data_IF_864673177318
#
_entry.id   IF_864673177318
#
_cell.length_a   1.000
_cell.length_b   1.000
_cell.length_c   1.000
_cell.angle_alpha   90.00
_cell.angle_beta   90.00
_cell.angle_gamma   90.00
#
_symmetry.space_group_name_H-M   'P 1'
#
loop_
_entity.id
_entity.type
_entity.pdbx_description
1 polymer ?
#
# COMPACT_ATOMS: atom_id res chain seq x y z
N UNK A 1 40.69 -61.58 -31.94
CA UNK A 1 41.22 -63.05 -31.33
C UNK A 1 40.00 -63.90 -31.05
N UNK A 2 39.66 -64.61 -31.76
CA UNK A 2 38.56 -65.91 -31.77
C UNK A 2 38.65 -66.57 -30.49
N UNK A 3 37.32 -67.77 -29.95
CA UNK A 3 37.32 -68.27 -29.84
C UNK A 3 36.40 -68.31 -28.80
N UNK A 4 35.23 -69.02 -28.72
CA UNK A 4 34.23 -70.28 -29.99
C UNK A 4 33.78 -71.42 -28.19
N UNK A 5 32.99 -71.55 -28.52
CA UNK A 5 31.66 -72.42 -27.52
C UNK A 5 32.49 -74.09 -27.33
N UNK A 6 31.99 -74.94 -26.47
CA UNK A 6 31.24 -76.10 -26.51
C UNK A 6 29.93 -75.94 -25.99
N UNK A 7 28.74 -76.43 -26.88
CA UNK A 7 27.72 -77.48 -26.43
C UNK A 7 27.81 -79.07 -25.93
N UNK A 8 27.12 -79.12 -24.59
CA UNK A 8 27.15 -80.46 -24.72
C UNK A 8 25.43 -80.16 -24.00
N UNK A 9 24.52 -81.44 -24.76
CA UNK A 9 23.45 -81.99 -24.42
C UNK A 9 23.45 -83.46 -23.85
N UNK A 10 22.71 -83.60 -23.09
CA UNK A 10 22.28 -85.17 -22.42
C UNK A 10 21.12 -85.10 -21.90
N UNK A 11 20.21 -85.86 -22.50
CA UNK A 11 18.69 -86.93 -22.65
C UNK A 11 18.47 -87.16 -21.25
N UNK A 12 17.14 -86.93 -21.43
CA UNK A 12 16.12 -88.28 -21.21
C UNK A 12 15.95 -88.01 -19.04
N UNK A 13 14.59 -88.15 -18.36
CA UNK A 13 13.64 -89.10 -18.56
C UNK A 13 12.32 -88.77 -18.18
N UNK A 14 11.24 -89.36 -19.04
CA UNK A 14 10.01 -89.43 -18.27
C UNK A 14 9.49 -90.28 -17.19
N UNK A 15 8.71 -89.29 -16.25
CA UNK A 15 8.05 -89.95 -15.05
C UNK A 15 6.82 -89.52 -15.10
N UNK A 16 5.72 -90.15 -15.19
CA UNK A 16 4.51 -89.96 -15.26
C UNK A 16 3.79 -90.52 -14.00
N UNK A 17 3.19 -89.23 -13.24
CA UNK A 17 2.60 -89.26 -11.94
C UNK A 17 1.29 -88.37 -12.46
N UNK A 18 0.53 -89.41 -12.09
CA UNK A 18 -1.13 -88.57 -12.17
C UNK A 18 -1.41 -88.06 -10.59
N UNK A 19 -1.69 -86.46 -11.26
CA UNK A 19 -2.39 -86.07 -9.86
C UNK A 19 -3.51 -85.25 -10.22
N UNK A 20 -4.10 -86.06 -9.31
CA UNK A 20 -6.04 -85.41 -8.99
C UNK A 20 -5.73 -84.04 -9.12
N UNK A 21 -6.49 -83.24 -9.81
CA UNK A 21 -7.26 -81.90 -9.99
C UNK A 21 -7.77 -81.75 -8.53
N UNK A 22 -7.78 -80.88 -7.83
CA UNK A 22 -8.27 -80.15 -7.04
C UNK A 22 -8.80 -78.95 -7.13
N UNK A 23 -10.28 -78.75 -7.16
CA UNK A 23 -10.72 -77.20 -7.76
C UNK A 23 -10.31 -76.58 -7.08
N UNK A 24 -9.22 -75.38 -7.30
CA UNK A 24 -9.33 -73.93 -6.52
C UNK A 24 -9.98 -73.30 -6.96
N UNK A 25 -10.63 -72.76 -5.87
CA UNK A 25 -11.97 -72.19 -5.28
C UNK A 25 -11.63 -70.66 -6.24
N UNK A 26 -11.65 -69.89 -6.80
CA UNK A 26 -11.55 -68.10 -7.20
C UNK A 26 -10.84 -67.50 -6.37
N UNK A 27 -10.46 -66.47 -6.26
CA UNK A 27 -10.37 -65.41 -4.94
C UNK A 27 -11.24 -64.70 -5.24
N UNK A 28 -12.52 -64.44 -4.27
CA UNK A 28 -12.98 -63.64 -3.89
C UNK A 28 -12.32 -61.80 -4.93
N UNK A 29 -13.18 -61.61 -5.14
CA UNK A 29 -12.90 -60.20 -5.85
C UNK A 29 -12.25 -59.02 -4.69
N UNK A 30 -11.57 -58.44 -5.07
CA UNK A 30 -11.01 -57.12 -3.93
C UNK A 30 -12.23 -56.26 -3.46
N UNK A 31 -12.63 -55.99 -1.97
CA UNK A 31 -13.54 -54.80 -2.35
C UNK A 31 -12.92 -54.09 -2.72
N UNK A 32 -14.03 -52.75 -3.79
CA UNK A 32 -13.67 -51.61 -4.46
C UNK A 32 -13.12 -51.04 -3.22
N UNK A 33 -12.21 -50.12 -3.71
CA UNK A 33 -11.64 -49.06 -2.74
C UNK A 33 -12.12 -47.96 -2.79
N UNK A 34 -12.95 -47.76 -1.09
CA UNK A 34 -14.05 -46.94 -0.70
C UNK A 34 -13.67 -45.78 -0.97
N UNK A 35 -14.29 -44.79 -1.78
CA UNK A 35 -14.48 -43.69 -2.15
C UNK A 35 -13.72 -42.58 -2.00
N UNK A 36 -12.37 -42.42 -2.31
CA UNK A 36 -11.65 -40.67 -1.64
C UNK A 36 -12.74 -39.69 -1.29
N UNK A 37 -12.82 -39.75 -0.34
CA UNK A 37 -13.62 -38.17 0.07
C UNK A 37 -12.29 -37.45 0.11
N UNK A 38 -12.68 -36.47 -1.03
CA UNK A 38 -11.36 -35.80 -1.52
C UNK A 38 -12.03 -34.49 -0.29
N UNK A 39 -11.09 -34.55 0.93
CA UNK A 39 -11.11 -33.39 1.75
C UNK A 39 -11.56 -32.03 0.80
N UNK A 40 -12.53 -31.59 0.64
CA UNK A 40 -13.06 -30.05 -0.07
C UNK A 40 -12.10 -29.05 0.34
N UNK A 41 -11.04 -28.24 -0.50
CA UNK A 41 -10.45 -27.97 -0.40
C UNK A 41 -10.55 -26.88 0.75
N UNK A 42 -10.20 -26.31 1.71
CA UNK A 42 -10.76 -25.03 2.40
C UNK A 42 -10.86 -23.79 1.66
N UNK A 43 -11.84 -22.95 1.42
CA UNK A 43 -12.36 -22.02 0.56
C UNK A 43 -11.48 -20.99 1.56
N UNK A 44 -10.36 -20.46 0.99
CA UNK A 44 -9.55 -19.47 1.45
C UNK A 44 -10.68 -18.23 2.38
N UNK A 45 -10.22 -18.16 3.74
CA UNK A 45 -10.97 -17.36 4.15
C UNK A 45 -11.23 -15.58 3.05
N UNK A 46 -12.22 -15.60 3.26
CA UNK A 46 -12.48 -13.79 2.05
C UNK A 46 -11.30 -12.87 2.40
N UNK A 47 -10.53 -12.29 1.40
CA UNK A 47 -9.61 -10.99 1.96
C UNK A 47 -10.72 -9.55 1.60
N UNK A 48 -10.39 -9.07 2.88
CA UNK A 48 -11.06 -8.01 3.05
C UNK A 48 -10.59 -6.72 2.41
N UNK A 49 -9.53 -6.54 1.67
CA UNK A 49 -8.95 -5.74 0.97
C UNK A 49 -9.52 -5.72 -0.71
N UNK A 50 -9.55 -6.83 -1.19
CA UNK A 50 -10.53 -7.36 -2.47
C UNK A 50 -11.11 -5.65 -2.98
N UNK A 51 -12.62 -5.88 -2.65
CA UNK A 51 -13.15 -4.73 -2.84
C UNK A 51 -12.71 -3.26 -3.44
N UNK A 52 -11.77 -2.99 -2.18
CA UNK A 52 -11.44 -1.53 -2.09
C UNK A 52 -10.24 -1.57 -2.96
N UNK A 53 -9.17 -2.92 -3.37
CA UNK A 53 -8.24 -2.50 -4.78
C UNK A 53 -8.73 -2.87 -5.50
N UNK A 54 -9.98 -3.46 -6.04
CA UNK A 54 -10.80 -3.56 -7.26
C UNK A 54 -11.25 -2.30 -7.43
N UNK A 55 -11.81 -1.36 -6.40
CA UNK A 55 -12.56 -0.12 -6.90
C UNK A 55 -11.17 0.66 -7.45
N UNK A 56 -10.34 0.85 -6.60
CA UNK A 56 -9.09 1.45 -6.37
C UNK A 56 -8.74 1.33 -8.35
N UNK A 57 -8.27 0.09 -8.57
CA UNK A 57 -7.78 -0.17 -10.04
C UNK A 57 -8.84 -0.32 -10.81
N UNK A 58 -9.97 -0.51 -10.76
CA UNK A 58 -11.07 -0.46 -11.95
C UNK A 58 -12.13 0.56 -12.26
N UNK A 59 -12.29 1.24 -11.11
CA UNK A 59 -13.79 1.96 -10.74
C UNK A 59 -12.85 3.59 -11.89
N UNK A 60 -14.00 3.26 -12.89
CA UNK A 60 -13.92 5.41 -13.58
C UNK A 60 -13.93 6.35 -12.34
N UNK A 61 -14.55 6.18 -11.08
CA UNK A 61 -14.93 7.12 -10.35
C UNK A 61 -13.95 7.32 -9.44
N UNK A 62 -12.97 6.27 -8.90
CA UNK A 62 -11.24 6.82 -8.51
C UNK A 62 -10.99 7.52 -9.79
N UNK A 63 -11.04 7.59 -10.65
CA UNK A 63 -9.80 8.75 -11.81
C UNK A 63 -10.57 9.62 -11.95
N UNK A 64 -12.15 9.80 -11.89
CA UNK A 64 -12.67 11.31 -11.57
C UNK A 64 -12.23 12.03 -10.42
N UNK A 65 -12.65 11.28 -9.50
CA UNK A 65 -12.17 12.21 -8.21
C UNK A 65 -11.33 12.83 -8.05
N UNK A 66 -10.06 11.26 -8.36
CA UNK A 66 -8.75 12.05 -8.31
C UNK A 66 -8.48 13.61 -9.08
N UNK A 67 -8.79 13.33 -10.20
CA UNK A 67 -8.46 14.51 -11.55
C UNK A 67 -9.48 15.61 -10.93
N UNK A 68 -10.63 15.52 -10.20
CA UNK A 68 -11.62 16.43 -9.82
C UNK A 68 -10.75 17.29 -8.25
N UNK A 69 -10.13 16.45 -7.62
CA UNK A 69 -9.44 17.14 -6.78
C UNK A 69 -8.20 18.01 -7.08
N UNK A 70 -7.39 17.48 -7.83
CA UNK A 70 -6.06 18.29 -8.06
C UNK A 70 -6.33 19.21 -9.11
N UNK A 71 -8.08 19.51 -10.03
CA UNK A 71 -7.77 20.35 -11.05
C UNK A 71 -8.89 21.53 -9.59
N UNK A 72 -9.31 21.08 -8.79
CA UNK A 72 -9.81 22.13 -8.08
C UNK A 72 -9.01 22.90 -7.44
N UNK A 73 -7.77 22.14 -6.73
CA UNK A 73 -6.61 22.68 -6.25
C UNK A 73 -6.00 23.83 -7.11
N UNK A 74 -6.11 23.43 -8.33
CA UNK A 74 -5.23 24.37 -9.53
C UNK A 74 -6.44 25.80 -9.40
N UNK A 75 -7.50 25.60 -9.18
CA UNK A 75 -8.47 26.62 -9.28
C UNK A 75 -8.20 27.44 -7.91
N UNK A 76 -7.16 27.13 -7.12
CA UNK A 76 -7.14 28.03 -6.01
C UNK A 76 -5.49 28.58 -5.69
N UNK A 77 -4.51 27.84 -6.59
CA UNK A 77 -3.58 28.33 -6.68
C UNK A 77 -2.91 29.87 -7.06
N UNK A 78 -3.99 30.42 -7.71
CA UNK A 78 -3.29 31.87 -7.87
C UNK A 78 -3.69 32.60 -6.11
N UNK A 79 -4.92 32.01 -6.10
CA UNK A 79 -5.11 33.05 -4.77
C UNK A 79 -4.33 32.38 -3.63
N UNK A 80 -4.34 31.25 -3.45
CA UNK A 80 -2.99 30.85 -2.72
C UNK A 80 -1.27 31.50 -2.68
N UNK A 81 -1.06 31.95 -3.64
CA UNK A 81 0.17 32.94 -4.61
C UNK A 81 0.22 34.13 -3.76
N UNK A 82 -1.17 34.88 -4.15
CA UNK A 82 -1.45 36.10 -3.99
C UNK A 82 -0.99 36.78 -2.50
N UNK A 83 -2.01 35.51 -1.91
CA UNK A 83 -2.41 36.15 -0.65
C UNK A 83 -0.59 35.70 0.57
N UNK A 84 -0.35 36.49 0.89
CA UNK A 84 0.90 36.50 1.23
C UNK A 84 1.23 35.86 3.21
N UNK A 85 -0.43 36.18 3.59
CA UNK A 85 -0.83 35.45 4.85
C UNK A 85 -1.71 34.16 4.53
N UNK A 86 -1.69 33.32 3.38
CA UNK A 86 -1.89 31.67 3.27
C UNK A 86 -0.80 30.91 3.59
N UNK A 87 -1.44 29.77 4.58
CA UNK A 87 -0.54 28.72 4.92
C UNK A 87 -1.39 27.81 5.11
N UNK A 88 -1.27 26.76 4.62
CA UNK A 88 -1.55 25.36 5.14
C UNK A 88 -1.11 24.62 6.33
N UNK A 89 0.12 25.00 6.95
CA UNK A 89 0.08 24.23 7.75
C UNK A 89 -0.32 24.77 9.31
N UNK A 90 -0.61 23.35 9.82
CA UNK A 90 -1.53 23.67 11.43
C UNK A 90 -0.27 24.88 12.68
N UNK A 91 -0.49 25.70 13.22
CA UNK A 91 -0.45 26.43 13.94
C UNK A 91 0.57 25.45 14.87
N UNK A 92 0.53 24.48 14.81
CA UNK A 92 1.50 23.33 16.42
C UNK A 92 3.01 23.72 15.28
N UNK A 93 2.88 23.26 13.38
CA UNK A 93 3.92 22.78 13.02
C UNK A 93 4.35 24.58 12.21
N UNK A 94 3.91 25.31 12.49
CA UNK A 94 4.40 26.70 12.03
C UNK A 94 4.82 27.25 13.53
N UNK A 95 6.05 27.94 13.24
CA UNK A 95 7.14 28.47 14.48
C UNK A 95 7.70 30.00 13.98
N UNK A 96 7.48 29.85 12.31
CA UNK A 96 8.29 31.40 12.17
C UNK A 96 6.85 32.16 11.07
N UNK A 97 7.11 33.48 10.95
CA UNK A 97 6.55 34.08 9.99
C UNK A 97 6.31 33.24 8.73
N UNK A 98 5.47 33.30 7.66
CA UNK A 98 5.42 32.29 6.56
C UNK A 98 5.53 33.90 5.70
N UNK A 99 4.90 34.87 5.55
CA UNK A 99 4.76 35.92 4.66
C UNK A 99 6.16 36.56 3.45
N UNK A 100 7.27 36.15 4.27
CA UNK A 100 8.21 36.81 3.53
C UNK A 100 8.72 35.28 2.35
N UNK A 101 8.50 34.24 2.99
CA UNK A 101 9.08 32.71 2.93
C UNK A 101 8.71 32.27 0.97
N UNK A 102 8.90 31.52 0.39
CA UNK A 102 8.96 31.45 -0.89
C UNK A 102 7.96 30.16 -0.74
N UNK A 103 6.79 30.28 -1.76
CA UNK A 103 6.05 29.40 -1.77
C UNK A 103 6.45 27.88 -2.17
N UNK A 104 5.64 26.50 -1.41
CA UNK A 104 6.06 25.62 -1.24
C UNK A 104 4.61 24.64 -1.22
N UNK A 105 4.42 23.33 -1.63
CA UNK A 105 3.39 22.52 -1.58
C UNK A 105 3.95 21.37 -0.84
N UNK A 106 3.31 20.83 -0.07
CA UNK A 106 3.84 19.38 0.67
C UNK A 106 2.50 18.10 0.03
N UNK A 107 3.09 17.07 -0.45
CA UNK A 107 2.60 16.08 -1.27
C UNK A 107 2.96 14.74 -0.28
N UNK A 108 2.11 13.91 -0.19
CA UNK A 108 2.47 12.79 0.49
C UNK A 108 2.44 11.62 -1.03
N UNK A 109 3.20 10.93 -0.83
CA UNK A 109 3.86 9.83 -1.93
C UNK A 109 2.69 9.10 -2.29
N UNK A 110 2.35 7.95 -1.58
CA UNK A 110 1.95 6.77 -1.59
C UNK A 110 0.22 6.92 -1.60
N UNK A 111 -0.46 6.39 -2.91
CA UNK A 111 -1.62 6.94 -3.66
C UNK A 111 -2.33 8.57 -3.36
N UNK A 112 -1.27 9.09 -3.31
CA UNK A 112 -1.60 10.42 -3.26
C UNK A 112 -0.87 10.63 -4.37
N UNK A 113 0.09 10.52 -4.71
CA UNK A 113 0.86 10.99 -6.39
C UNK A 113 1.17 9.58 -7.03
N UNK A 114 1.64 8.98 -6.35
CA UNK A 114 2.04 6.96 -7.09
C UNK A 114 0.92 6.43 -6.72
N UNK A 115 0.74 5.45 -7.96
CA UNK A 115 -0.03 4.32 -7.71
C UNK A 115 0.76 3.32 -7.22
N UNK A 116 0.17 2.78 -5.87
CA UNK A 116 1.00 1.51 -5.62
C UNK A 116 0.14 0.15 -5.27
N UNK A 117 -1.05 0.38 -5.53
CA UNK A 117 -2.18 -0.92 -5.89
C UNK A 117 -1.31 -1.83 -6.82
N UNK A 118 -0.67 -1.95 -7.68
CA UNK A 118 -0.24 -3.06 -7.87
C UNK A 118 0.73 -4.08 -6.68
N UNK A 119 1.24 -3.32 -5.97
CA UNK A 119 1.93 -4.31 -4.69
C UNK A 119 0.54 -4.82 -3.42
N UNK A 120 -0.73 -3.95 -3.72
CA UNK A 120 -1.95 -4.65 -3.07
C UNK A 120 -1.98 -5.72 -3.71
N UNK A 121 -2.34 -5.61 -5.20
CA UNK A 121 -2.91 -6.75 -5.96
C UNK A 121 -1.86 -8.28 -5.51
N UNK A 122 -0.69 -8.12 -5.47
CA UNK A 122 0.14 -9.16 -4.92
C UNK A 122 0.23 -9.42 -3.43
N UNK A 123 -0.38 -8.89 -2.52
CA UNK A 123 -0.79 -9.24 -0.83
C UNK A 123 -1.83 -9.88 -1.22
N UNK A 124 -3.07 -9.61 -1.66
CA UNK A 124 -3.99 -10.55 -1.86
C UNK A 124 -4.22 -11.79 -3.31
N UNK A 125 -2.80 -11.66 -4.31
CA UNK A 125 -3.07 -13.17 -4.68
C UNK A 125 -2.57 -14.06 -4.18
N UNK A 126 -1.19 -13.55 -3.03
CA UNK A 126 -0.39 -14.23 -2.41
C UNK A 126 -0.80 -14.84 -1.07
N UNK A 127 -1.95 -14.18 -0.63
CA UNK A 127 -2.82 -14.36 0.76
C UNK A 127 -1.61 -13.63 1.70
N UNK A 128 -0.93 -12.97 1.58
CA UNK A 128 0.19 -12.30 2.68
C UNK A 128 -0.48 -10.90 3.35
N UNK A 129 -0.23 -10.62 4.28
CA UNK A 129 -0.52 -9.57 5.13
C UNK A 129 0.74 -8.36 4.76
N UNK A 130 0.59 -7.20 4.37
CA UNK A 130 2.03 -5.77 4.55
C UNK A 130 3.08 -6.62 5.39
N UNK A 131 4.20 -6.67 4.24
CA UNK A 131 5.24 -6.92 5.16
C UNK A 131 6.60 -5.53 4.68
N UNK A 132 7.39 -5.14 5.35
CA UNK A 132 8.53 -4.16 4.61
C UNK A 132 9.36 -5.09 3.46
N UNK A 133 9.97 -5.90 3.61
CA UNK A 133 10.95 -6.64 2.77
C UNK A 133 10.24 -6.80 1.15
N UNK A 134 8.62 -7.10 0.77
CA UNK A 134 7.84 -7.07 0.15
C UNK A 134 7.50 -5.38 -0.61
N UNK A 135 7.37 -4.82 0.15
CA UNK A 135 7.57 -3.31 -0.04
C UNK A 135 8.28 -2.53 -0.12
N UNK A 136 9.15 -2.75 0.55
CA UNK A 136 10.97 -2.37 -0.09
C UNK A 136 11.68 -2.56 -1.87
N UNK A 137 11.31 -4.29 -1.93
CA UNK A 137 11.10 -4.52 -3.07
C UNK A 137 10.48 -4.09 -4.06
N UNK A 138 8.83 -3.92 -4.05
CA UNK A 138 8.14 -2.81 -5.12
C UNK A 138 9.25 -1.53 -5.31
N UNK A 139 9.27 -0.88 -4.07
CA UNK A 139 9.53 0.54 -4.23
C UNK A 139 10.83 0.42 -5.55
N UNK A 140 12.22 -0.35 -5.19
CA UNK A 140 13.21 -0.55 -5.69
C UNK A 140 12.62 -0.96 -7.16
N UNK A 141 11.31 -1.55 -7.79
CA UNK A 141 11.18 -1.34 -9.00
C UNK A 141 11.19 -0.29 -9.86
N UNK A 142 10.70 1.17 -9.45
CA UNK A 142 10.50 2.09 -9.66
C UNK A 142 9.51 2.26 -10.44
N UNK A 143 9.05 1.29 -10.05
CA UNK A 143 7.16 1.31 -11.12
C UNK A 143 5.99 2.14 -10.97
N UNK A 144 5.87 2.57 -9.95
CA UNK A 144 4.29 3.07 -9.37
C UNK A 144 3.97 4.67 -10.43
N UNK A 145 3.20 4.40 -11.40
CA UNK A 145 2.73 4.90 -11.99
C UNK A 145 2.06 6.64 -11.54
N UNK A 146 2.35 7.34 -12.04
CA UNK A 146 1.03 8.98 -11.70
C UNK A 146 -0.42 8.36 -10.93
N UNK A 147 -0.95 8.92 -10.28
CA UNK A 147 -2.59 9.26 -9.73
C UNK A 147 -2.85 10.18 -10.92
N UNK A 148 -4.47 10.40 -11.27
CA UNK A 148 -4.72 10.91 -12.65
C UNK A 148 -5.21 12.61 -12.01
N UNK A 149 -3.94 13.74 -12.44
CA UNK A 149 -4.45 14.91 -12.43
C UNK A 149 -3.29 15.66 -11.46
N UNK A 150 -2.17 14.30 -10.70
CA UNK A 150 -1.02 14.82 -9.54
C UNK A 150 -0.45 15.65 -10.74
N UNK A 151 0.31 14.95 -11.91
CA UNK A 151 1.14 14.64 -12.35
C UNK A 151 1.05 16.58 -13.10
N UNK A 152 0.02 16.96 -13.44
CA UNK A 152 -0.53 18.10 -14.95
C UNK A 152 -0.26 19.02 -13.49
N UNK A 153 -0.57 18.87 -11.75
CA UNK A 153 -1.19 19.76 -11.56
C UNK A 153 0.00 20.26 -10.54
N UNK A 154 0.98 19.30 -10.36
CA UNK A 154 2.23 19.57 -9.54
C UNK A 154 3.63 20.61 -10.31
N UNK A 155 3.29 20.08 -11.84
CA UNK A 155 4.20 20.56 -12.86
C UNK A 155 3.53 21.86 -13.56
N UNK A 156 2.29 22.57 -13.08
CA UNK A 156 1.79 23.51 -13.04
C UNK A 156 2.36 25.09 -12.27
N UNK A 157 2.10 24.19 -10.68
CA UNK A 157 2.45 24.73 -9.22
C UNK A 157 4.30 25.24 -9.87
N UNK A 158 4.90 24.19 -10.24
CA UNK A 158 6.48 24.19 -10.28
C UNK A 158 6.80 24.95 -11.32
N UNK A 159 5.89 25.37 -12.98
CA UNK A 159 6.07 26.55 -13.61
C UNK A 159 5.77 27.60 -12.95
N UNK A 160 4.82 28.18 -11.87
CA UNK A 160 4.60 29.22 -11.51
C UNK A 160 5.62 29.71 -9.83
N UNK A 161 6.74 28.60 -9.99
CA UNK A 161 7.66 28.63 -8.98
C UNK A 161 7.63 28.18 -6.99
N UNK A 162 6.61 27.47 -7.26
CA UNK A 162 5.97 26.69 -6.47
C UNK A 162 7.04 25.80 -5.91
N UNK A 163 7.92 25.29 -5.03
CA UNK A 163 9.03 24.41 -4.74
C UNK A 163 7.55 23.30 -4.19
N UNK A 164 7.76 21.62 -4.56
CA UNK A 164 6.85 20.69 -4.14
C UNK A 164 8.16 19.64 -3.29
N UNK A 165 7.05 19.43 -2.09
CA UNK A 165 8.32 18.44 -0.98
C UNK A 165 7.15 17.43 -0.82
N UNK A 166 8.12 16.22 -1.03
CA UNK A 166 7.11 14.90 -1.36
C UNK A 166 7.46 14.31 0.46
N UNK A 167 6.58 14.48 1.28
CA UNK A 167 6.11 13.81 2.89
C UNK A 167 5.80 12.20 2.72
N UNK A 168 6.69 11.43 2.63
CA UNK A 168 6.26 9.55 2.59
C UNK A 168 6.87 9.19 3.99
N UNK A 169 5.86 8.16 4.56
CA UNK A 169 6.60 7.29 4.93
C UNK A 169 7.04 5.79 4.41
N UNK A 170 7.86 6.12 3.35
CA UNK A 170 8.50 5.05 2.59
C UNK A 170 9.99 5.78 3.52
N UNK A 171 10.73 4.43 4.05
CA UNK A 171 12.04 4.14 4.98
C UNK A 171 12.52 5.21 3.96
N UNK A 172 13.41 6.39 4.83
CA UNK A 172 14.41 7.16 3.91
C UNK A 172 15.64 5.96 3.55
N UNK A 173 15.76 5.21 3.87
CA UNK A 173 16.79 4.33 2.78
C UNK A 173 16.29 4.16 1.25
N UNK A 174 14.74 4.17 1.24
CA UNK A 174 14.30 4.15 -0.10
C UNK A 174 14.56 5.26 -0.82
N UNK A 175 14.82 6.22 -0.44
CA UNK A 175 14.67 8.07 -0.88
C UNK A 175 15.48 7.81 -2.45
N UNK A 176 16.46 7.11 -2.99
CA UNK A 176 16.61 6.86 -4.19
C UNK A 176 15.72 6.61 -5.17
N UNK A 177 15.16 5.24 -4.89
CA UNK A 177 14.23 4.72 -5.62
C UNK A 177 13.59 5.21 -5.76
N UNK A 178 12.83 5.86 -4.48
CA UNK A 178 11.73 7.20 -4.58
C UNK A 178 11.73 7.95 -5.72
N UNK A 179 12.75 9.23 -5.26
CA UNK A 179 12.95 9.73 -5.94
C UNK A 179 13.16 9.98 -7.85
N UNK A 180 13.91 8.48 -7.87
CA UNK A 180 14.15 7.93 -9.26
C UNK A 180 12.60 7.73 -10.02
N UNK A 181 12.03 7.06 -9.33
CA UNK A 181 10.43 6.49 -9.97
C UNK A 181 9.58 7.82 -10.31
N UNK A 182 9.81 8.93 -8.83
CA UNK A 182 9.12 10.42 -9.11
C UNK A 182 9.55 11.16 -10.56
N UNK A 183 11.27 11.00 -10.84
CA UNK A 183 11.91 11.65 -11.75
C UNK A 183 11.42 11.02 -12.86
N UNK A 184 11.51 10.10 -12.93
CA UNK A 184 10.87 9.09 -14.64
C UNK A 184 9.25 9.33 -14.52
N UNK A 185 8.59 8.93 -13.77
CA UNK A 185 6.96 9.31 -13.80
C UNK A 185 7.13 11.11 -14.40
N UNK A 186 8.20 11.76 -14.37
CA UNK A 186 8.19 12.98 -14.77
C UNK A 186 7.39 14.54 -13.59
N UNK A 187 7.57 13.84 -12.45
CA UNK A 187 7.24 14.73 -11.40
C UNK A 187 8.33 16.03 -11.20
N UNK A 188 8.07 16.92 -10.80
CA UNK A 188 8.96 18.09 -10.12
C UNK A 188 9.55 17.63 -9.17
N UNK A 189 10.76 17.16 -9.29
CA UNK A 189 11.81 16.91 -7.97
C UNK A 189 13.35 17.55 -8.35
N UNK A 190 13.71 18.72 -8.22
CA UNK A 190 14.79 18.69 -8.96
C UNK A 190 16.03 18.65 -7.65
N UNK A 191 16.11 18.78 -6.58
CA UNK A 191 16.71 18.38 -5.47
C UNK A 191 16.44 16.68 -4.67
N UNK A 192 17.23 15.86 -4.36
CA UNK A 192 16.48 14.89 -3.33
C UNK A 192 16.19 15.24 -2.22
N UNK A 193 16.58 16.37 -1.56
CA UNK A 193 16.30 16.86 -0.45
C UNK A 193 14.57 17.44 -0.46
N UNK A 194 14.06 17.13 -1.26
CA UNK A 194 12.47 17.49 -1.62
C UNK A 194 11.95 16.05 -1.11
N UNK A 195 12.37 15.23 -1.19
CA UNK A 195 11.83 14.17 -0.79
C UNK A 195 12.24 13.88 0.85
N UNK A 196 11.34 13.67 1.86
CA UNK A 196 11.40 13.60 2.94
C UNK A 196 10.76 12.15 3.63
N UNK A 197 11.94 10.84 4.20
CA UNK A 197 11.09 9.89 4.13
C UNK A 197 11.04 9.96 5.97
N UNK A 198 10.54 8.76 5.96
CA UNK A 198 10.59 8.13 7.44
C UNK A 198 11.84 8.06 7.94
N UNK A 199 12.71 8.41 9.12
CA UNK A 199 13.46 8.43 9.31
C UNK A 199 14.30 9.66 9.07
N UNK A 200 13.84 10.31 8.36
CA UNK A 200 14.39 11.72 8.09
C UNK A 200 14.59 12.76 9.61
N UNK A 201 16.18 12.78 9.89
CA UNK A 201 16.17 13.32 11.28
C UNK A 201 16.20 15.22 11.19
N UNK A 202 15.08 15.37 12.02
CA UNK A 202 14.85 17.30 11.89
C UNK A 202 15.22 17.42 13.31
N UNK A 203 16.40 18.77 13.00
CA UNK A 203 16.96 19.35 14.61
C UNK A 203 16.00 20.27 15.23
N UNK A 204 15.60 19.67 16.24
CA UNK A 204 14.79 19.98 17.19
C UNK A 204 13.53 19.72 17.55
N UNK A 205 13.46 18.48 16.47
CA UNK A 205 11.97 18.03 16.79
C UNK A 205 11.90 16.51 16.52
N UNK A 206 11.83 15.87 18.02
CA UNK A 206 11.92 14.30 18.11
C UNK A 206 10.17 14.21 17.37
N UNK A 207 10.55 12.98 16.35
CA UNK A 207 9.58 12.22 15.37
C UNK A 207 8.93 10.97 16.41
N UNK A 208 7.96 10.79 16.56
CA UNK A 208 7.20 10.27 17.27
C UNK A 208 6.30 9.27 16.05
N UNK A 209 7.29 7.59 16.10
CA UNK A 209 6.67 6.38 15.31
C UNK A 209 6.64 7.10 13.44
N UNK A 210 5.49 7.54 12.89
CA UNK A 210 5.61 7.47 11.25
C UNK A 210 4.49 8.80 11.33
N UNK A 211 4.48 9.56 12.61
CA UNK A 211 4.29 10.80 12.36
C UNK A 211 5.08 12.13 11.23
N UNK A 212 4.39 12.94 10.80
CA UNK A 212 5.26 13.72 9.71
C UNK A 212 4.76 15.08 10.16
N UNK A 213 4.89 15.41 11.39
CA UNK A 213 4.63 17.01 11.58
C UNK A 213 6.16 17.21 12.01
N UNK A 214 7.02 16.87 12.20
CA UNK A 214 8.38 17.07 12.03
C UNK A 214 8.92 17.48 10.66
N UNK A 215 8.74 16.60 9.80
CA UNK A 215 9.05 16.87 8.67
C UNK A 215 8.23 18.23 7.73
N UNK A 216 6.80 18.17 8.17
CA UNK A 216 5.83 19.19 8.17
C UNK A 216 6.78 20.90 8.38
N UNK A 217 7.12 21.14 9.54
CA UNK A 217 8.11 21.90 10.66
C UNK A 217 9.46 22.09 9.73
N UNK A 218 10.14 21.25 9.24
CA UNK A 218 11.39 21.28 8.11
C UNK A 218 11.22 22.25 7.07
N UNK A 219 10.19 21.85 6.53
CA UNK A 219 9.44 22.60 5.32
C UNK A 219 8.90 23.99 5.87
N UNK A 220 8.16 24.07 6.42
CA UNK A 220 8.07 25.25 6.94
C UNK A 220 8.93 26.41 7.65
N UNK A 221 10.19 25.70 8.20
CA UNK A 221 11.63 26.81 8.27
C UNK A 221 11.60 27.42 7.08
N UNK A 222 11.34 27.30 6.10
CA UNK A 222 11.73 28.06 4.92
C UNK A 222 10.99 28.14 3.61
N UNK A 223 9.93 27.76 4.07
CA UNK A 223 8.90 27.93 3.08
C UNK A 223 7.47 28.20 3.35
N UNK A 224 6.80 29.23 2.29
CA UNK A 224 5.44 29.14 2.80
C UNK A 224 4.35 28.15 2.11
N UNK A 225 3.77 27.04 3.37
CA UNK A 225 3.05 25.84 2.81
C UNK A 225 1.58 26.10 2.13
N UNK A 226 1.74 26.45 0.73
CA UNK A 226 0.42 26.75 0.18
C UNK A 226 -0.87 25.93 0.24
N UNK A 227 -0.30 24.61 0.08
CA UNK A 227 -1.41 23.30 0.05
C UNK A 227 -0.54 22.02 0.95
N UNK A 228 -1.39 21.68 1.64
CA UNK A 228 -0.91 19.99 1.47
C UNK A 228 -1.90 18.66 0.63
N UNK A 229 -0.87 17.72 0.22
CA UNK A 229 -2.20 16.68 -0.42
C UNK A 229 -1.23 15.33 0.43
N UNK A 230 -2.87 14.62 0.83
CA UNK A 230 -2.48 13.47 1.05
C UNK A 230 -3.66 12.41 1.23
N UNK A 231 -3.49 10.84 1.49
CA UNK A 231 -4.58 10.41 1.48
C UNK A 231 -4.81 9.72 2.90
N UNK A 232 -4.60 10.03 3.91
CA UNK A 232 -4.51 10.06 5.51
C UNK A 232 -4.42 11.29 5.48
N UNK A 233 -5.25 11.30 7.46
CA UNK A 233 -5.13 12.71 8.42
C UNK A 233 -3.80 12.87 8.59
N UNK A 234 -3.15 11.84 8.46
CA UNK A 234 -1.51 12.32 9.54
C UNK A 234 -0.98 13.01 8.23
N UNK A 235 -0.91 13.40 7.30
CA UNK A 235 -0.35 14.27 6.31
C UNK A 235 -0.43 15.41 6.51
N UNK A 236 -1.49 15.81 7.34
CA UNK A 236 -2.06 17.17 7.34
C UNK A 236 -2.08 17.51 8.58
N UNK A 237 -2.30 16.72 10.10
CA UNK A 237 -2.05 16.82 10.98
C UNK A 237 -1.51 15.81 11.91
N UNK A 238 -0.80 16.44 13.08
CA UNK A 238 -0.58 15.23 14.00
C UNK A 238 -1.62 14.40 14.74
N UNK A 239 -1.65 13.25 14.83
CA UNK A 239 -2.64 12.49 15.67
C UNK A 239 -2.11 11.70 16.76
N UNK A 240 -3.07 12.33 17.92
CA UNK A 240 -2.46 12.07 19.23
C UNK A 240 -3.18 10.86 19.57
N UNK A 241 -4.43 10.62 19.42
CA UNK A 241 -4.33 9.02 19.50
C UNK A 241 -5.48 8.59 18.00
N UNK A 242 -5.04 7.69 17.52
CA UNK A 242 -5.14 6.73 16.46
C UNK A 242 -6.81 6.12 16.82
N UNK A 243 -7.31 6.90 17.30
CA UNK A 243 -9.43 6.13 17.33
C UNK A 243 -9.90 6.98 16.63
N UNK A 244 -11.29 6.60 15.97
CA UNK A 244 -12.10 7.20 15.21
C UNK A 244 -12.54 8.61 15.62
N UNK A 245 -12.42 8.84 16.88
CA UNK A 245 -13.06 10.21 17.57
C UNK A 245 -11.92 10.75 17.76
N UNK A 246 -10.41 10.24 18.01
CA UNK A 246 -9.17 11.35 18.07
C UNK A 246 -9.13 11.93 16.62
N UNK A 247 -9.10 11.00 15.37
CA UNK A 247 -8.85 11.27 14.02
C UNK A 247 -9.93 12.53 13.75
N UNK A 248 -11.28 12.32 14.19
CA UNK A 248 -12.42 13.10 13.51
C UNK A 248 -11.86 14.50 14.86
N UNK A 249 -11.40 14.99 15.94
CA UNK A 249 -11.16 15.45 16.70
C UNK A 249 -9.78 16.37 16.25
N UNK A 250 -8.49 15.36 15.63
CA UNK A 250 -7.41 16.45 14.94
C UNK A 250 -8.16 16.90 13.96
N UNK A 251 -9.09 16.73 13.06
CA UNK A 251 -9.33 17.59 11.50
C UNK A 251 -10.07 18.53 11.95
N UNK A 252 -10.97 18.46 13.20
CA UNK A 252 -11.98 19.26 13.56
C UNK A 252 -12.24 20.59 13.30
N UNK A 253 -10.71 21.56 13.94
CA UNK A 253 -9.87 22.75 14.10
C UNK A 253 -10.21 23.49 12.01
N UNK A 254 -9.69 22.11 11.60
CA UNK A 254 -9.22 22.08 9.73
C UNK A 254 -10.15 22.07 8.96
N UNK A 255 -11.70 21.85 9.23
CA UNK A 255 -12.82 21.40 8.39
C UNK A 255 -13.02 22.68 7.25
N UNK A 256 -12.72 23.82 7.70
CA UNK A 256 -12.51 25.17 6.74
C UNK A 256 -11.31 24.90 6.03
N UNK A 257 -10.82 24.31 5.65
CA UNK A 257 -9.16 23.87 5.27
C UNK A 257 -9.60 23.11 3.98
N UNK A 258 -9.71 22.11 4.19
CA UNK A 258 -10.29 20.77 3.57
C UNK A 258 -11.45 21.25 2.25
N UNK A 259 -10.22 21.16 0.97
CA UNK A 259 -11.09 21.46 -0.45
C UNK A 259 -10.44 23.18 -0.80
N UNK A 260 -9.40 23.90 0.31
CA UNK A 260 -8.74 24.73 -0.15
C UNK A 260 -7.44 24.99 0.02
N UNK A 261 -6.73 23.98 1.23
CA UNK A 261 -5.65 24.26 1.70
C UNK A 261 -5.04 22.86 2.15
N UNK A 262 -6.35 21.93 2.43
CA UNK A 262 -5.64 20.37 2.50
C UNK A 262 -6.72 20.04 1.72
N UNK A 263 -6.17 18.91 0.66
CA UNK A 263 -6.56 17.73 -0.05
C UNK A 263 -6.49 16.73 -0.30
N UNK A 264 -7.52 16.16 0.60
CA UNK A 264 -8.14 14.63 0.67
C UNK A 264 -7.88 13.31 -0.34
N UNK A 265 -7.18 13.03 -0.57
CA UNK A 265 -7.90 11.87 -1.79
C UNK A 265 -8.07 10.38 -0.69
N UNK A 266 -9.13 10.13 -1.82
CA UNK A 266 -9.67 8.83 -1.37
C UNK A 266 -8.56 7.58 -1.34
N UNK A 267 -8.46 6.86 0.26
CA UNK A 267 -7.95 5.47 0.02
C UNK A 267 -8.79 4.32 0.93
N UNK A 268 -9.22 3.75 -0.10
CA UNK A 268 -10.11 2.68 0.80
C UNK A 268 -9.09 1.33 1.03
N UNK A 269 -8.06 1.34 0.43
CA UNK A 269 -7.12 -0.21 0.30
C UNK A 269 -6.64 -0.56 1.76
N UNK A 270 -6.14 0.70 2.22
CA UNK A 270 -5.10 0.46 3.67
C UNK A 270 -4.70 2.15 4.25
N UNK A 271 -4.25 1.63 5.71
CA UNK A 271 -3.88 3.31 5.82
C UNK A 271 -4.06 3.40 7.27
N UNK A 272 -4.19 4.24 8.35
CA UNK A 272 -3.92 4.64 9.71
C UNK A 272 -5.54 4.63 10.26
N UNK A 273 -6.56 4.27 9.10
CA UNK A 273 -8.17 4.65 9.84
C UNK A 273 -8.03 3.32 9.89
N UNK A 274 -7.62 2.51 9.57
CA UNK A 274 -8.14 0.95 9.91
C UNK A 274 -7.88 0.30 11.24
N UNK A 275 -6.32 0.40 11.67
CA UNK A 275 -5.90 -0.12 12.93
C UNK A 275 -6.34 1.01 13.96
N UNK A 276 -6.95 2.38 13.77
CA UNK A 276 -7.98 2.66 14.81
C UNK A 276 -9.29 2.14 14.97
N UNK A 277 -9.69 0.96 14.25
CA UNK A 277 -11.13 0.47 14.66
C UNK A 277 -10.52 -1.07 15.66
N UNK A 278 -9.35 -1.09 15.98
CA UNK A 278 -8.70 -2.20 16.67
C UNK A 278 -7.56 -1.73 17.53
N UNK A 279 -7.50 -0.40 18.15
CA UNK A 279 -7.08 -0.07 19.10
C UNK A 279 -5.37 -0.29 18.81
N UNK A 280 -4.84 -0.08 17.15
CA UNK A 280 -3.68 -0.30 16.56
C UNK A 280 -3.06 -1.29 16.90
N UNK A 281 -3.41 -2.61 17.12
CA UNK A 281 -2.50 -4.27 17.75
C UNK A 281 -3.09 -4.48 16.28
N UNK A 282 -1.67 -4.72 15.75
CA UNK A 282 -1.79 -5.40 14.46
C UNK A 282 -1.64 -7.02 14.74
N UNK A 283 -0.95 -6.75 15.73
CA UNK A 283 -0.74 -8.62 16.58
C UNK A 283 -1.77 -9.40 16.85
N UNK A 284 -2.81 -8.74 16.90
CA UNK A 284 -4.21 -9.89 16.94
C UNK A 284 -4.96 -10.26 16.09
N UNK A 285 -5.40 -11.69 16.05
CA UNK A 285 -5.68 -12.72 14.88
C UNK A 285 -6.31 -12.20 14.00
N UNK A 286 -6.22 -12.38 12.78
CA UNK A 286 -7.00 -11.65 11.76
C UNK A 286 -8.37 -11.44 11.91
N UNK A 287 -8.79 -13.06 12.85
CA UNK A 287 -10.48 -12.48 12.78
C UNK A 287 -10.98 -11.63 13.54
N UNK A 288 -10.33 -11.44 14.99
CA UNK A 288 -10.20 -10.41 15.94
C UNK A 288 -10.43 -8.83 15.06
N UNK A 289 -9.50 -8.84 14.68
CA UNK A 289 -8.92 -7.55 13.50
C UNK A 289 -10.25 -6.94 12.23
N UNK A 290 -11.09 -8.48 12.12
CA UNK A 290 -12.07 -8.54 11.54
C UNK A 290 -13.61 -7.88 11.81
N UNK A 291 -13.71 -9.14 13.17
CA UNK A 291 -14.38 -8.42 14.22
C UNK A 291 -15.21 -7.08 14.49
N UNK A 292 -13.86 -6.39 14.79
CA UNK A 292 -13.71 -5.31 14.91
C UNK A 292 -14.20 -4.43 14.22
N UNK A 293 -13.76 -4.93 12.55
CA UNK A 293 -13.89 -3.82 11.75
C UNK A 293 -15.80 -3.95 11.50
N UNK A 294 -16.38 -5.28 11.51
CA UNK A 294 -17.86 -5.83 11.43
C UNK A 294 -18.50 -4.68 12.59
N UNK A 295 -17.74 -4.63 13.85
CA UNK A 295 -18.91 -4.11 14.53
C UNK A 295 -18.41 -2.71 14.37
N UNK A 296 -17.66 -1.98 14.24
CA UNK A 296 -18.01 -0.29 13.51
C UNK A 296 -18.74 -0.18 12.64
N UNK A 297 -19.59 -0.88 11.83
CA UNK A 297 -20.32 -0.73 10.98
C UNK A 297 -21.66 -0.23 11.70
N UNK A 298 -22.61 0.44 11.23
CA UNK A 298 -23.88 0.59 11.63
C UNK A 298 -24.89 0.37 10.95
N UNK A 299 -25.89 -0.33 10.93
CA UNK A 299 -26.74 -1.02 10.45
C UNK A 299 -28.19 -0.07 10.75
N UNK A 300 -27.71 1.12 11.76
CA UNK A 300 -29.40 1.63 12.21
C UNK A 300 -30.48 0.88 12.52
N UNK A 301 -30.14 -0.66 13.08
CA UNK A 301 -31.39 -1.06 13.64
C UNK A 301 -31.01 -1.00 15.09
#
# INVERSE_FOLDING_TARGET
MRVALPVLSLLSAALLAGCASVPQSAPAPAPDPAPMVRAAAETPPPNDDLNATVWFQASVERDLVFGEIYRAAGGYLAVALADASWDALPPGDRNNDPRALPPAIIVDVDETVLDNSPEQVRQIRDNKDFNEADWGAWVEQRAAKPLPGALEFLRDAAARGVTVFYISNRDASLAEATVDNLRQAGFPIGDASQFLGLGTVVEGCEQEGSEKACRRQLVGRNYRVLMQFGDQVGDFVQIVANTPEGRRAAVAPYLGWVGQRWWALPNPMYGSWEPALFDNAWSRPAAERRAAKEAALDDMR
#
